data_IF_861188643888
#
_entry.id   IF_861188643888
#
_cell.length_a   1.000
_cell.length_b   1.000
_cell.length_c   1.000
_cell.angle_alpha   90.00
_cell.angle_beta   90.00
_cell.angle_gamma   90.00
#
_symmetry.space_group_name_H-M   'P 1'
#
loop_
_entity.id
_entity.type
_entity.pdbx_description
1 polymer ?
#
# COMPACT_ATOMS: atom_id res chain seq x y z
N UNK A 1 9.11 36.20 -11.01
CA UNK A 1 9.29 35.69 -9.53
C UNK A 1 10.56 34.70 -9.77
N UNK A 2 11.54 34.86 -9.20
CA UNK A 2 13.04 33.81 -9.01
C UNK A 2 12.49 32.48 -8.68
N UNK A 3 12.30 31.09 -8.64
CA UNK A 3 11.31 29.64 -8.17
C UNK A 3 12.45 29.72 -7.15
N UNK A 4 12.50 28.71 -5.86
CA UNK A 4 13.13 27.87 -5.41
C UNK A 4 13.25 26.80 -5.55
N UNK A 5 14.66 26.19 -5.62
CA UNK A 5 15.02 24.98 -6.05
C UNK A 5 14.69 23.74 -4.86
N UNK A 6 14.37 24.18 -3.67
CA UNK A 6 13.87 23.42 -2.73
C UNK A 6 12.10 23.04 -3.10
N UNK A 7 12.13 24.25 -3.50
CA UNK A 7 10.09 23.79 -3.47
C UNK A 7 9.90 22.92 -5.13
N UNK A 8 10.88 23.32 -6.20
CA UNK A 8 10.74 22.60 -7.16
C UNK A 8 10.90 21.21 -7.18
N UNK A 9 12.27 20.62 -5.98
CA UNK A 9 12.31 19.11 -6.11
C UNK A 9 10.85 18.63 -5.37
N UNK A 10 10.87 19.48 -4.33
CA UNK A 10 9.30 19.08 -3.29
C UNK A 10 8.17 18.71 -4.12
N UNK A 11 7.86 19.60 -5.47
CA UNK A 11 6.85 19.03 -6.38
C UNK A 11 7.16 18.11 -7.04
N UNK A 12 8.29 18.07 -7.51
CA UNK A 12 8.33 16.85 -8.28
C UNK A 12 8.58 15.67 -7.52
N UNK A 13 9.05 15.29 -6.65
CA UNK A 13 8.97 14.27 -5.26
C UNK A 13 7.54 13.60 -5.12
N UNK A 14 6.54 14.73 -4.93
CA UNK A 14 5.00 14.62 -4.76
C UNK A 14 4.51 14.34 -5.56
N UNK A 15 4.49 14.51 -7.28
CA UNK A 15 4.55 14.29 -8.55
C UNK A 15 4.53 12.50 -8.26
N UNK A 16 6.15 11.63 -7.94
CA UNK A 16 6.68 10.71 -8.20
C UNK A 16 5.31 9.91 -7.17
N UNK A 17 5.59 10.63 -6.26
CA UNK A 17 4.70 9.58 -5.14
C UNK A 17 3.07 9.38 -5.41
N UNK A 18 1.98 10.94 -6.14
CA UNK A 18 1.39 10.49 -6.56
C UNK A 18 1.24 9.73 -7.71
N UNK A 19 2.00 9.41 -8.53
CA UNK A 19 2.29 8.56 -9.68
C UNK A 19 2.04 7.37 -9.24
N UNK A 20 2.95 6.79 -8.56
CA UNK A 20 3.43 5.83 -8.04
C UNK A 20 2.03 5.02 -7.30
N UNK A 21 1.62 6.06 -6.52
CA UNK A 21 0.29 5.52 -5.83
C UNK A 21 -0.83 5.16 -6.62
N UNK A 22 -0.91 6.05 -7.72
CA UNK A 22 -1.91 5.49 -9.02
C UNK A 22 -1.88 4.34 -9.70
N UNK A 23 -0.90 4.50 -9.90
CA UNK A 23 -0.07 3.35 -10.33
C UNK A 23 -0.86 2.03 -9.77
N UNK A 24 -0.52 1.44 -8.18
CA UNK A 24 -1.23 0.68 -8.03
C UNK A 24 -2.75 0.39 -7.73
N UNK A 25 -3.08 1.77 -7.64
CA UNK A 25 -4.57 1.84 -7.21
C UNK A 25 -5.21 1.58 -8.57
N UNK A 26 -4.64 1.69 -9.47
CA UNK A 26 -5.38 1.44 -11.38
C UNK A 26 -5.95 -0.14 -11.42
N UNK A 27 -5.55 -1.26 -10.81
CA UNK A 27 -5.63 -2.51 -10.76
C UNK A 27 -6.41 -2.98 -9.50
N UNK A 28 -7.58 -3.44 -9.92
CA UNK A 28 -8.56 -4.26 -8.97
C UNK A 28 -8.27 -5.77 -9.09
N UNK A 29 -7.74 -6.22 -7.84
CA UNK A 29 -7.24 -7.53 -7.94
C UNK A 29 -7.74 -8.38 -6.61
N UNK A 30 -9.09 -9.14 -7.44
CA UNK A 30 -9.59 -10.27 -6.61
C UNK A 30 -8.68 -10.92 -5.96
N UNK A 31 -8.86 -11.23 -4.73
CA UNK A 31 -8.14 -12.74 -3.99
C UNK A 31 -8.19 -13.84 -5.11
N UNK A 32 -6.97 -14.58 -5.42
CA UNK A 32 -7.16 -15.96 -6.64
C UNK A 32 -7.47 -15.16 -7.80
N UNK A 33 -7.44 -13.45 -8.20
CA UNK A 33 -7.62 -13.82 -9.63
C UNK A 33 -6.64 -13.90 -10.06
N UNK A 34 -6.31 -13.99 -11.55
CA UNK A 34 -5.35 -13.88 -12.70
C UNK A 34 -4.65 -12.62 -12.77
N UNK A 35 -5.86 -11.70 -12.40
CA UNK A 35 -5.11 -9.73 -12.27
C UNK A 35 -4.22 -9.64 -11.13
N UNK A 36 -4.22 -10.25 -9.88
CA UNK A 36 -3.68 -10.47 -9.07
C UNK A 36 -2.33 -10.89 -8.83
N UNK A 37 -2.33 -12.10 -9.39
CA UNK A 37 -1.12 -12.87 -9.83
C UNK A 37 -0.47 -12.29 -10.65
N UNK A 38 -0.70 -11.65 -12.13
CA UNK A 38 -0.27 -10.99 -13.19
C UNK A 38 0.50 -9.63 -12.54
N UNK A 39 -0.38 -9.21 -11.33
CA UNK A 39 0.44 -7.60 -10.76
C UNK A 39 1.14 -7.78 -9.30
N UNK A 40 0.63 -8.72 -9.24
CA UNK A 40 2.11 -9.79 -8.25
C UNK A 40 4.05 -9.85 -8.62
N UNK A 41 3.43 -10.50 -10.10
CA UNK A 41 4.52 -10.85 -10.93
C UNK A 41 5.30 -9.75 -11.32
N UNK A 42 4.40 -8.88 -11.67
CA UNK A 42 4.91 -7.52 -12.52
C UNK A 42 5.82 -6.57 -11.39
N UNK A 43 4.99 -6.12 -10.46
CA UNK A 43 5.44 -5.09 -9.69
C UNK A 43 5.64 -5.15 -8.47
N UNK A 44 5.42 -6.07 -7.74
CA UNK A 44 6.15 -6.58 -6.64
C UNK A 44 7.29 -7.56 -6.46
N UNK A 45 7.16 -8.80 -7.22
CA UNK A 45 8.03 -10.03 -7.61
C UNK A 45 8.71 -9.57 -8.38
N UNK A 46 9.89 -8.66 -8.80
CA UNK A 46 10.46 -8.47 -9.41
C UNK A 46 12.01 -9.18 -9.49
N UNK A 47 12.30 -9.47 -10.45
CA UNK A 47 13.88 -9.38 -10.55
C UNK A 47 14.71 -8.62 -9.54
N UNK A 48 14.87 -7.71 -9.47
CA UNK A 48 15.22 -6.34 -8.23
C UNK A 48 15.36 -7.01 -6.96
N UNK A 49 13.83 -7.23 -6.36
CA UNK A 49 13.36 -7.26 -5.43
C UNK A 49 13.54 -9.17 -5.29
N UNK A 50 14.05 -9.67 -6.10
CA UNK A 50 14.51 -11.68 -5.68
C UNK A 50 16.02 -10.99 -5.39
N UNK A 51 16.55 -10.79 -6.13
CA UNK A 51 17.79 -9.99 -6.06
C UNK A 51 18.06 -9.41 -4.64
N UNK A 52 17.11 -8.86 -3.82
CA UNK A 52 17.14 -7.41 -2.77
C UNK A 52 17.09 -8.73 -1.57
N UNK A 53 16.78 -10.25 -2.13
CA UNK A 53 16.30 -11.38 -1.16
C UNK A 53 15.10 -11.37 -0.99
N UNK A 54 14.03 -10.72 -1.79
CA UNK A 54 12.33 -11.07 -1.69
C UNK A 54 11.96 -12.42 -2.12
N UNK A 55 11.28 -13.64 -1.36
CA UNK A 55 11.32 -14.94 -1.81
C UNK A 55 9.69 -14.95 -1.55
N UNK A 56 9.04 -15.90 -2.28
CA UNK A 56 7.84 -16.39 -1.74
C UNK A 56 7.61 -17.72 -1.17
N UNK A 57 6.66 -17.54 0.11
CA UNK A 57 6.80 -18.94 0.80
C UNK A 57 5.70 -19.91 -0.26
N UNK A 58 5.59 -21.34 1.19
CA UNK A 58 4.89 -22.36 0.07
C UNK A 58 3.41 -22.06 0.59
N UNK A 59 2.72 -20.86 0.81
CA UNK A 59 1.42 -20.92 0.73
C UNK A 59 0.56 -20.83 -0.57
N UNK A 60 -0.39 -21.55 -0.85
CA UNK A 60 -1.57 -21.84 -2.35
C UNK A 60 -2.54 -21.47 -1.62
N UNK A 61 -3.77 -21.20 -2.65
CA UNK A 61 -4.97 -20.58 -2.33
C UNK A 61 -6.26 -20.37 -3.38
N UNK A 62 -7.02 -21.06 -3.69
CA UNK A 62 -7.99 -20.97 -4.87
C UNK A 62 -8.15 -22.02 -5.83
N UNK A 63 -8.10 -21.99 -7.03
CA UNK A 63 -7.41 -22.85 -8.58
C UNK A 63 -5.89 -22.83 -8.98
N UNK A 64 -5.38 -21.83 -7.94
CA UNK A 64 -4.07 -22.13 -8.55
C UNK A 64 -3.24 -22.96 -7.92
N UNK A 65 -2.79 -23.94 -9.50
CA UNK A 65 -2.22 -24.99 -9.40
C UNK A 65 -0.29 -24.55 -9.99
N UNK A 66 -0.02 -24.12 -9.21
CA UNK A 66 1.71 -24.07 -9.42
C UNK A 66 2.90 -24.19 -7.94
N UNK A 67 3.74 -23.90 -8.21
CA UNK A 67 4.59 -23.79 -7.18
C UNK A 67 4.63 -22.09 -7.20
N UNK A 68 4.81 -21.56 -6.01
CA UNK A 68 5.36 -20.14 -6.24
C UNK A 68 4.28 -18.83 -6.38
N UNK A 69 3.32 -19.09 -5.81
CA UNK A 69 1.93 -18.17 -5.73
C UNK A 69 2.05 -17.92 -4.39
N UNK A 70 2.78 -17.56 -3.25
CA UNK A 70 2.53 -17.95 -1.69
C UNK A 70 2.90 -16.32 -1.38
N UNK A 71 2.61 -15.72 0.06
CA UNK A 71 2.96 -14.37 0.40
C UNK A 71 4.35 -14.56 0.37
N UNK A 72 4.74 -13.10 -0.60
CA UNK A 72 6.00 -12.29 -0.65
C UNK A 72 6.75 -11.82 1.04
N UNK A 73 8.17 -11.83 0.84
CA UNK A 73 8.43 -12.07 2.08
C UNK A 73 10.37 -11.16 2.25
N UNK A 74 10.57 -10.56 2.54
CA UNK A 74 11.59 -9.29 2.71
C UNK A 74 12.11 -9.24 3.57
N UNK A 75 13.25 -9.09 4.19
CA UNK A 75 13.75 -8.44 5.23
C UNK A 75 15.08 -7.84 4.66
N UNK A 76 14.75 -6.22 5.10
CA UNK A 76 15.47 -4.82 5.10
C UNK A 76 16.05 -4.93 6.27
N UNK A 77 17.37 -4.20 6.36
CA UNK A 77 17.89 -4.42 7.15
C UNK A 77 18.28 -5.34 8.41
N UNK A 78 19.17 -5.44 9.66
CA UNK A 78 19.88 -6.49 10.60
C UNK A 78 19.04 -6.49 11.29
N UNK A 79 18.80 -7.86 11.90
CA UNK A 79 18.18 -6.97 13.86
C UNK A 79 17.04 -6.68 14.26
N UNK A 80 16.40 -6.38 12.93
CA UNK A 80 14.56 -5.65 13.91
C UNK A 80 13.70 -6.45 14.55
N UNK A 81 13.24 -5.84 15.18
CA UNK A 81 12.15 -6.95 15.97
C UNK A 81 11.00 -6.15 15.51
N UNK A 82 10.78 -5.45 14.42
CA UNK A 82 9.50 -5.28 13.75
C UNK A 82 9.35 -6.06 12.37
N UNK A 83 7.93 -6.61 12.19
CA UNK A 83 7.34 -6.98 11.10
C UNK A 83 6.40 -6.00 10.46
N UNK A 84 6.30 -5.51 9.12
CA UNK A 84 5.36 -5.05 8.86
C UNK A 84 4.33 -5.64 7.38
N UNK A 85 3.24 -5.55 7.74
CA UNK A 85 2.35 -6.44 6.96
C UNK A 85 1.25 -5.08 6.23
N UNK A 86 1.21 -5.83 5.01
CA UNK A 86 0.38 -5.86 4.09
C UNK A 86 -0.51 -6.40 3.32
N UNK A 87 -1.81 -6.49 2.33
CA UNK A 87 -2.26 -7.97 1.48
C UNK A 87 -2.25 -6.92 0.00
N UNK A 88 -1.86 -8.15 -0.75
CA UNK A 88 -1.61 -8.00 -1.85
C UNK A 88 -3.26 -7.89 -2.89
N UNK A 89 -4.34 -8.56 -2.89
CA UNK A 89 -6.05 -8.39 -3.21
C UNK A 89 -6.39 -7.01 -2.24
N UNK A 90 -7.80 -7.64 -2.79
CA UNK A 90 -8.74 -6.27 -2.89
C UNK A 90 -9.68 -6.98 -3.36
N UNK A 91 -11.04 -6.22 -2.61
CA UNK A 91 -12.16 -6.70 -2.46
C UNK A 91 -13.14 -6.60 -3.66
N UNK A 92 -12.32 -6.28 -4.77
CA UNK A 92 -12.90 -6.13 -5.97
C UNK A 92 -13.85 -7.39 -6.59
N UNK A 93 -14.83 -6.99 -6.96
CA UNK A 93 -15.68 -8.35 -7.73
C UNK A 93 -14.97 -9.39 -9.05
N UNK A 94 -14.41 -8.49 -9.63
CA UNK A 94 -13.37 -8.50 -10.68
C UNK A 94 -12.39 -8.34 -11.27
N UNK A 95 -11.42 -8.94 -11.69
CA UNK A 95 -10.36 -8.41 -11.95
C UNK A 95 -10.02 -6.75 -13.08
N UNK A 96 -9.63 -6.63 -12.58
CA UNK A 96 -9.99 -4.54 -13.85
C UNK A 96 -8.35 -3.75 -13.38
N UNK A 97 -8.48 -3.46 -14.99
CA UNK A 97 -7.52 -2.11 -14.88
C UNK A 97 -9.15 -0.64 -14.98
N UNK A 98 -8.46 -0.07 -14.27
CA UNK A 98 -9.94 1.19 -13.66
C UNK A 98 -9.21 2.54 -13.80
N UNK A 99 -9.87 3.45 -13.94
CA UNK A 99 -9.40 4.95 -13.94
C UNK A 99 -9.55 5.49 -12.23
N UNK A 100 -8.62 6.11 -12.19
CA UNK A 100 -7.69 6.30 -10.66
C UNK A 100 -8.28 8.42 -11.29
N UNK A 101 -8.94 8.68 -10.54
CA UNK A 101 -9.39 9.94 -10.42
C UNK A 101 -8.40 10.85 -9.56
N UNK A 102 -8.10 11.72 -9.99
CA UNK A 102 -7.73 12.84 -9.04
C UNK A 102 -8.28 14.24 -8.98
N UNK A 103 -8.90 14.08 -7.81
CA UNK A 103 -9.81 15.18 -7.13
C UNK A 103 -8.86 16.43 -6.53
N UNK A 104 -9.22 17.66 -6.87
CA UNK A 104 -8.81 18.50 -6.36
C UNK A 104 -9.69 19.03 -5.57
N UNK A 105 -11.01 18.62 -5.49
CA UNK A 105 -11.58 19.38 -4.87
C UNK A 105 -11.95 19.48 -3.32
N UNK A 106 -12.41 20.01 -2.25
CA UNK A 106 -12.45 20.35 -0.96
C UNK A 106 -11.15 20.27 0.12
N UNK A 107 -10.23 21.30 -0.42
CA UNK A 107 -9.18 21.93 0.52
C UNK A 107 -7.99 20.34 0.79
N UNK A 108 -8.26 19.26 0.30
CA UNK A 108 -7.41 17.82 0.59
C UNK A 108 -7.44 17.29 -1.29
N UNK A 109 -6.41 17.03 -1.42
CA UNK A 109 -5.98 15.82 -2.85
C UNK A 109 -6.32 14.84 -2.74
N UNK A 110 -7.89 14.11 -2.81
CA UNK A 110 -7.97 13.01 -3.23
C UNK A 110 -7.82 11.89 -4.29
N UNK A 111 -7.57 10.52 -4.16
CA UNK A 111 -8.12 9.75 -5.66
C UNK A 111 -9.30 8.81 -5.10
N UNK A 112 -10.08 9.14 -6.61
CA UNK A 112 -11.67 8.43 -6.66
C UNK A 112 -10.82 7.34 -8.32
N UNK A 113 -12.31 6.70 -8.04
CA UNK A 113 -12.82 5.88 -9.18
C UNK A 113 -14.00 5.53 -9.93
N UNK A 114 -14.37 5.58 -10.96
CA UNK A 114 -15.08 5.76 -12.02
C UNK A 114 -16.05 4.07 -12.06
N UNK A 115 -15.03 3.37 -11.82
CA UNK A 115 -15.32 1.99 -12.12
C UNK A 115 -16.69 1.31 -11.46
N UNK A 116 -17.14 1.89 -10.56
CA UNK A 116 -18.33 1.28 -10.24
C UNK A 116 -18.12 0.25 -8.46
N UNK A 117 -17.02 -0.17 -8.47
CA UNK A 117 -16.11 -0.86 -7.67
C UNK A 117 -15.07 0.09 -6.44
N UNK A 118 -14.94 -0.81 -5.38
CA UNK A 118 -13.69 -0.03 -5.00
C UNK A 118 -12.64 0.76 -5.62
N UNK A 119 -11.87 1.44 -4.70
CA UNK A 119 -10.28 2.54 -5.39
C UNK A 119 -9.57 0.85 -5.50
N UNK A 120 -9.24 0.27 -4.42
CA UNK A 120 -8.32 -0.56 -3.87
C UNK A 120 -7.43 0.22 -2.95
N UNK A 121 -8.08 1.13 -2.51
CA UNK A 121 -6.99 1.34 -1.28
C UNK A 121 -6.76 0.54 0.05
N UNK A 122 -7.77 -0.26 0.21
CA UNK A 122 -7.71 -1.57 0.78
C UNK A 122 -6.71 -2.72 0.31
N UNK A 123 -5.61 -3.10 0.06
CA UNK A 123 -4.54 -2.55 0.57
C UNK A 123 -3.57 -2.35 -0.25
N UNK A 124 -4.01 -1.32 -1.43
CA UNK A 124 -2.53 -1.01 -2.41
C UNK A 124 -2.21 0.53 -1.64
N UNK A 125 -2.73 0.86 -1.02
CA UNK A 125 -1.70 2.21 0.11
C UNK A 125 -1.18 1.42 1.43
N UNK A 126 -1.08 0.22 2.11
CA UNK A 126 -0.52 -0.51 2.70
C UNK A 126 0.57 -1.49 1.60
N UNK A 127 0.31 -1.47 1.10
CA UNK A 127 2.14 -2.23 0.08
C UNK A 127 2.52 -0.94 -0.61
N UNK A 128 1.86 0.16 -0.95
CA UNK A 128 3.03 1.37 -1.48
C UNK A 128 3.70 2.30 -0.32
N UNK A 129 3.19 1.84 1.44
CA UNK A 129 3.50 2.29 2.20
C UNK A 129 4.90 1.45 2.74
N UNK A 130 4.75 0.01 2.44
CA UNK A 130 5.75 -1.24 3.12
C UNK A 130 6.40 -0.67 1.61
N UNK A 131 6.56 -0.65 0.13
CA UNK A 131 7.40 -0.28 -0.81
C UNK A 131 8.40 0.95 -0.58
N UNK A 132 7.74 2.01 0.16
CA UNK A 132 8.07 3.38 0.53
C UNK A 132 9.36 3.40 1.79
N UNK A 133 8.72 2.32 2.95
CA UNK A 133 9.55 1.88 4.01
C UNK A 133 11.17 1.60 3.34
N UNK A 134 10.73 0.16 2.81
CA UNK A 134 11.72 -0.33 2.02
C UNK A 134 12.82 0.41 1.73
N UNK A 135 12.27 1.28 0.24
CA UNK A 135 13.25 2.46 -0.11
C UNK A 135 13.82 3.24 0.91
N UNK A 136 13.27 3.66 2.01
CA UNK A 136 14.10 4.57 2.63
C UNK A 136 14.91 3.84 3.97
N UNK A 137 14.84 2.47 3.65
CA UNK A 137 15.73 1.58 4.50
C UNK A 137 15.73 1.07 6.08
N UNK A 138 14.17 1.54 5.93
CA UNK A 138 13.58 1.11 7.41
C UNK A 138 13.61 -1.09 7.57
N UNK A 139 14.57 -0.83 8.74
CA UNK A 139 14.98 -2.28 9.16
C UNK A 139 13.39 -2.91 9.75
N UNK A 140 13.50 -4.15 9.26
CA UNK A 140 12.45 -4.65 9.33
C UNK A 140 11.93 -6.23 8.06
N UNK A 141 10.94 -7.08 8.67
CA UNK A 141 10.56 -8.37 7.88
C UNK A 141 9.25 -7.74 7.34
N UNK A 142 8.80 -7.79 6.26
CA UNK A 142 8.18 -6.73 4.76
C UNK A 142 7.19 -8.37 4.82
N UNK A 143 6.42 -8.34 4.93
CA UNK A 143 5.45 -9.94 4.80
C UNK A 143 3.81 -8.63 3.35
N UNK A 144 4.13 -9.23 2.45
CA UNK A 144 2.68 -8.63 1.33
C UNK A 144 2.23 -10.35 1.48
N UNK A 145 0.85 -10.07 1.89
CA UNK A 145 0.04 -11.10 2.36
C UNK A 145 -0.59 -11.66 1.24
N UNK A 146 -1.28 -12.85 0.74
CA UNK A 146 -2.21 -13.19 0.16
C UNK A 146 -3.82 -13.56 0.87
N UNK A 147 -4.44 -13.18 0.09
CA UNK A 147 -6.15 -13.99 0.44
C UNK A 147 -6.48 -13.07 2.16
N UNK A 148 -6.16 -12.37 1.88
CA UNK A 148 -6.56 -11.34 3.32
C UNK A 148 -8.62 -11.17 3.41
N UNK A 149 -8.82 -10.95 2.09
CA UNK A 149 -9.89 -10.43 1.55
C UNK A 149 -11.44 -11.38 1.94
N UNK A 150 -10.56 -12.94 1.63
CA UNK A 150 -11.15 -14.03 1.79
C UNK A 150 -10.92 -14.87 3.20
N UNK A 151 -10.57 -13.87 4.04
CA UNK A 151 -10.50 -14.54 5.77
C UNK A 151 -9.01 -14.96 5.89
N UNK A 152 -7.73 -14.08 5.41
CA UNK A 152 -6.34 -14.21 5.96
C UNK A 152 -5.86 -15.38 5.53
N UNK A 153 -6.03 -15.98 4.74
CA UNK A 153 -5.17 -17.20 4.53
C UNK A 153 -3.88 -17.55 4.56
N UNK A 154 -3.27 -16.45 3.84
CA UNK A 154 -1.64 -16.30 3.83
C UNK A 154 -0.98 -16.21 5.33
N UNK A 155 -1.74 -15.20 5.60
CA UNK A 155 -0.93 -15.19 7.33
C UNK A 155 -1.26 -16.18 8.14
N UNK A 156 -2.29 -16.59 7.93
CA UNK A 156 -3.07 -18.30 8.60
C UNK A 156 -2.02 -18.96 8.53
N UNK A 157 -1.51 -19.63 6.97
CA UNK A 157 -0.47 -20.51 6.47
C UNK A 157 0.71 -19.94 8.01
N UNK A 158 1.28 -18.82 7.28
CA UNK A 158 2.67 -18.42 8.15
C UNK A 158 2.27 -19.25 9.34
N UNK A 159 1.56 -18.46 10.11
CA UNK A 159 1.03 -18.87 11.65
C UNK A 159 0.85 -20.11 12.10
N UNK A 160 0.64 -21.22 11.57
CA UNK A 160 0.23 -22.31 11.55
C UNK A 160 1.37 -23.63 10.96
N UNK A 161 1.86 -22.92 9.70
CA UNK A 161 2.89 -23.80 8.91
C UNK A 161 4.55 -23.70 9.03
N UNK A 162 4.34 -21.95 9.28
CA UNK A 162 6.00 -21.64 9.66
C UNK A 162 6.36 -20.45 10.64
N UNK A 163 5.50 -20.59 11.87
CA UNK A 163 5.61 -20.12 12.77
C UNK A 163 6.93 -19.20 13.05
N UNK A 164 8.18 -20.46 12.61
CA UNK A 164 9.53 -19.94 13.02
C UNK A 164 9.69 -18.38 12.29
N UNK A 165 9.46 -18.08 10.87
CA UNK A 165 9.86 -16.94 10.39
C UNK A 165 9.19 -15.36 11.02
N UNK A 166 8.69 -15.85 11.96
CA UNK A 166 7.63 -14.59 12.86
C UNK A 166 7.73 -14.90 14.32
N UNK A 167 8.55 -15.85 14.73
CA UNK A 167 9.35 -16.23 15.89
C UNK A 167 10.07 -15.73 16.40
N UNK A 168 10.25 -14.40 17.56
CA UNK A 168 10.84 -13.92 18.08
C UNK A 168 10.83 -12.21 17.74
N UNK A 169 9.93 -12.22 17.16
CA UNK A 169 9.80 -10.31 16.55
C UNK A 169 9.01 -9.64 17.94
N UNK A 170 8.56 -8.38 18.15
CA UNK A 170 8.45 -8.24 19.05
C UNK A 170 6.75 -7.23 19.07
N UNK A 171 6.93 -6.82 17.25
CA UNK A 171 5.46 -6.41 17.07
C UNK A 171 5.24 -6.59 15.27
N UNK A 172 3.96 -6.16 15.16
CA UNK A 172 3.49 -6.70 13.79
C UNK A 172 2.52 -5.66 13.18
N UNK A 173 2.83 -4.93 12.68
CA UNK A 173 2.15 -3.56 12.10
C UNK A 173 1.62 -3.41 10.77
N UNK A 174 0.45 -3.41 10.86
CA UNK A 174 -0.34 -3.90 9.50
C UNK A 174 -0.69 -2.38 9.17
N UNK A 175 -0.41 -2.18 7.96
CA UNK A 175 -0.70 -0.97 7.18
C UNK A 175 -2.63 -0.73 6.14
N UNK A 176 -3.33 -1.63 7.04
CA UNK A 176 -4.87 -1.83 6.45
C UNK A 176 -6.06 -1.64 6.83
N UNK A 177 -5.84 -0.27 7.28
CA UNK A 177 -7.09 0.57 8.15
C UNK A 177 -7.39 1.83 7.56
N UNK A 178 -9.05 2.12 7.12
CA UNK A 178 -9.40 3.25 6.83
C UNK A 178 -9.41 4.05 7.60
N UNK A 179 -9.47 5.12 7.42
CA UNK A 179 -9.52 6.53 8.23
C UNK A 179 -7.86 7.10 8.76
N UNK A 180 -7.84 8.26 9.51
CA UNK A 180 -6.45 8.80 9.57
C UNK A 180 -6.22 8.49 11.18
N UNK A 181 -6.37 7.68 11.69
CA UNK A 181 -6.32 7.94 13.55
C UNK A 181 -6.34 6.82 14.35
N UNK A 182 -6.75 5.81 13.47
CA UNK A 182 -6.25 4.67 14.28
C UNK A 182 -5.42 3.69 14.79
N UNK A 183 -4.93 3.45 16.18
CA UNK A 183 -3.77 2.63 16.14
C UNK A 183 -4.84 1.19 16.97
N UNK A 184 -4.82 0.25 16.14
CA UNK A 184 -5.72 -1.07 16.74
C UNK A 184 -5.19 -1.57 17.92
N UNK A 185 -5.60 -1.66 19.20
CA UNK A 185 -5.53 -2.40 20.33
C UNK A 185 -6.29 -3.76 20.72
N UNK A 186 -7.29 -4.23 19.44
CA UNK A 186 -8.03 -5.32 19.55
C UNK A 186 -8.28 -5.93 18.31
N UNK A 187 -7.98 -6.96 17.21
CA UNK A 187 -8.74 -7.20 16.12
C UNK A 187 -9.48 -7.96 16.65
N UNK A 188 -10.68 -8.14 15.86
CA UNK A 188 -11.84 -9.19 15.85
C UNK A 188 -12.16 -9.76 17.54
N UNK A 189 -12.27 -8.32 18.20
CA UNK A 189 -12.43 -8.47 19.41
C UNK A 189 -11.52 -9.19 20.82
N UNK A 190 -10.33 -9.94 20.07
CA UNK A 190 -9.34 -9.91 21.00
C UNK A 190 -8.29 -8.95 21.06
N UNK A 191 -7.50 -9.11 22.34
CA UNK A 191 -6.32 -7.98 22.24
C UNK A 191 -5.14 -8.25 21.53
N UNK A 192 -4.51 -7.86 20.79
CA UNK A 192 -3.75 -8.05 19.78
C UNK A 192 -2.34 -6.61 20.14
N UNK A 193 -2.98 -5.69 20.54
CA UNK A 193 -1.87 -4.76 21.06
C UNK A 193 -2.12 -4.24 22.77
N UNK A 194 -1.19 -3.65 23.18
CA UNK A 194 -1.08 -3.09 24.44
C UNK A 194 -1.82 -1.76 24.28
N UNK A 195 -2.24 -1.28 25.22
CA UNK A 195 -2.51 0.26 24.94
C UNK A 195 -1.15 0.86 25.55
N UNK A 196 -0.16 0.73 26.12
CA UNK A 196 1.26 1.27 26.07
C UNK A 196 2.09 1.21 25.15
N UNK A 197 1.79 0.40 24.34
CA UNK A 197 2.68 0.17 23.06
C UNK A 197 2.00 1.48 22.06
N UNK A 198 0.35 1.21 21.95
CA UNK A 198 -0.35 2.46 21.19
C UNK A 198 -0.06 3.99 21.72
N UNK A 199 0.06 3.92 22.95
CA UNK A 199 0.59 5.73 23.23
C UNK A 199 1.78 5.36 23.17
N UNK A 200 2.62 5.26 23.42
CA UNK A 200 3.82 5.21 22.52
C UNK A 200 4.26 5.45 20.87
N UNK A 201 3.83 4.23 20.08
CA UNK A 201 3.65 4.73 18.80
C UNK A 201 2.37 5.93 18.68
N UNK A 202 1.91 6.57 19.06
CA UNK A 202 1.10 7.72 18.93
C UNK A 202 1.94 9.09 19.25
N UNK A 203 2.67 8.76 20.48
CA UNK A 203 3.28 10.12 20.31
C UNK A 203 4.34 10.01 19.60
N UNK A 204 5.12 8.80 18.95
CA UNK A 204 5.97 8.82 18.02
C UNK A 204 5.74 9.51 16.54
N UNK A 205 4.64 8.99 16.23
CA UNK A 205 3.94 9.45 15.02
C UNK A 205 3.86 11.27 15.04
N UNK A 206 3.33 11.45 16.23
CA UNK A 206 2.78 12.75 16.03
C UNK A 206 2.30 13.25 15.58
N UNK A 207 0.90 12.31 14.90
CA UNK A 207 -0.27 12.87 14.00
C UNK A 207 -1.79 12.26 14.17
N UNK A 208 -1.80 12.50 16.04
CA UNK A 208 -2.80 12.06 16.33
C UNK A 208 -3.65 11.32 16.51
N UNK A 209 -3.00 10.15 16.37
CA UNK A 209 -3.36 8.87 15.81
C UNK A 209 -3.87 8.59 17.37
N UNK A 210 -4.25 7.44 18.16
CA UNK A 210 -4.89 6.94 19.56
C UNK A 210 -5.40 5.19 19.40
N UNK A 211 -4.97 4.84 20.61
CA UNK A 211 -5.74 3.10 20.60
C UNK A 211 -7.24 3.52 20.16
N UNK A 212 -7.23 2.39 19.47
CA UNK A 212 -8.36 1.49 19.21
C UNK A 212 -9.19 0.51 19.21
N UNK A 213 -9.81 0.13 20.22
CA UNK A 213 -10.39 -1.42 20.59
C UNK A 213 -11.24 -1.80 19.55
N UNK A 214 -11.98 -1.48 18.05
CA UNK A 214 -13.16 -1.90 17.99
C UNK A 214 -12.78 -1.86 16.43
N UNK A 215 -10.88 -2.70 16.40
CA UNK A 215 -10.52 -3.27 15.23
C UNK A 215 -11.53 -4.19 14.52
N UNK A 216 -11.21 -4.19 13.41
CA UNK A 216 -11.83 -5.75 12.37
C UNK A 216 -10.95 -6.56 12.53
N UNK A 217 -10.98 -7.60 12.10
CA UNK A 217 -10.12 -8.86 11.87
C UNK A 217 -9.01 -7.79 10.58
N UNK A 218 -7.66 -8.57 10.67
CA UNK A 218 -6.60 -7.92 9.25
C UNK A 218 -5.70 -9.43 9.73
N UNK A 219 -4.77 -9.49 8.93
CA UNK A 219 -3.60 -10.54 8.67
C UNK A 219 -2.51 -10.52 10.42
N UNK A 220 -2.20 -9.66 10.77
CA UNK A 220 -1.87 -9.40 11.99
C UNK A 220 -2.21 -10.13 13.44
N UNK A 221 -3.91 -10.26 13.17
CA UNK A 221 -4.38 -11.16 14.26
C UNK A 221 -4.14 -12.58 14.55
N UNK A 222 -3.58 -12.91 12.90
CA UNK A 222 -3.35 -14.42 12.99
C UNK A 222 -1.70 -14.74 13.98
N UNK A 223 -1.22 -13.09 14.22
CA UNK A 223 0.00 -13.95 14.86
C UNK A 223 0.04 -13.33 16.13
N UNK A 224 -0.98 -12.98 16.73
CA UNK A 224 -1.42 -12.89 18.22
C UNK A 224 -0.84 -13.13 19.05
N UNK A 225 -0.93 -14.72 18.85
CA UNK A 225 -0.29 -15.49 20.21
C UNK A 225 1.03 -16.09 19.89
N UNK A 226 2.10 -15.41 19.16
CA UNK A 226 3.60 -15.36 18.97
C UNK A 226 4.00 -14.19 18.82
N UNK A 227 3.56 -13.44 18.27
CA UNK A 227 4.05 -11.88 18.72
C UNK A 227 3.67 -10.99 19.52
N UNK A 228 3.79 -10.13 20.54
CA UNK A 228 3.64 -9.54 21.97
C UNK A 228 2.19 -8.44 21.33
N UNK A 229 2.91 -7.82 20.02
CA UNK A 229 2.01 -6.52 19.91
C UNK A 229 1.52 -6.29 18.13
N UNK A 230 0.47 -6.89 18.26
CA UNK A 230 0.10 -6.90 16.67
C UNK A 230 -1.24 -5.86 16.71
N UNK A 231 -0.83 -4.97 15.78
CA UNK A 231 -1.59 -3.90 15.65
C UNK A 231 -1.96 -3.80 14.40
N UNK A 232 -2.61 -2.92 13.47
CA UNK A 232 -3.83 -2.05 12.67
C UNK A 232 -3.59 -0.73 12.47
N UNK A 233 -2.86 0.13 11.56
CA UNK A 233 -3.26 1.17 11.91
C UNK A 233 -3.72 1.78 10.58
N UNK A 234 -4.47 2.95 10.88
CA UNK A 234 -5.03 3.80 10.14
C UNK A 234 -4.04 4.79 8.88
N UNK A 235 -4.53 4.36 7.35
CA UNK A 235 -3.82 4.48 6.64
C UNK A 235 -4.25 5.95 5.71
N UNK A 236 -5.57 6.17 5.75
CA UNK A 236 -6.61 7.39 4.98
C UNK A 236 -6.97 7.24 3.71
N UNK A 237 -7.15 5.75 3.86
CA UNK A 237 -8.22 5.75 2.86
C UNK A 237 -9.45 5.87 3.40
N UNK A 238 -10.91 5.80 2.67
CA UNK A 238 -12.26 6.56 3.62
C UNK A 238 -12.67 5.20 2.70
N UNK A 239 -14.55 5.39 2.89
CA UNK A 239 -15.43 4.35 2.26
C UNK A 239 -14.96 3.18 1.98
N UNK A 240 -14.39 2.25 2.98
CA UNK A 240 -13.44 0.96 2.49
C UNK A 240 -15.21 0.30 1.83
N UNK A 241 -14.23 -0.52 0.59
CA UNK A 241 -14.93 -1.63 -0.09
C UNK A 241 -16.60 -1.31 -0.58
N UNK A 242 -16.45 0.15 -1.09
CA UNK A 242 -17.45 0.82 -1.81
C UNK A 242 -17.16 1.51 -2.90
N UNK A 243 -17.95 1.72 -3.67
CA UNK A 243 -17.89 2.76 -4.75
C UNK A 243 -17.51 3.71 -4.44
N UNK A 244 -17.52 4.22 -3.47
CA UNK A 244 -17.16 5.71 -2.57
C UNK A 244 -16.07 5.32 -2.15
N UNK A 245 -14.93 4.60 -2.29
CA UNK A 245 -13.93 4.70 -1.97
C UNK A 245 -13.09 5.81 -2.44
N UNK A 246 -12.14 6.59 -1.17
CA UNK A 246 -11.42 7.29 -1.77
C UNK A 246 -9.95 7.12 -0.68
N UNK A 247 -8.94 7.89 -1.40
CA UNK A 247 -7.52 8.20 -0.24
C UNK A 247 -7.36 9.23 -0.54
N UNK A 248 -6.76 9.85 0.76
CA UNK A 248 -6.65 11.01 1.08
C UNK A 248 -5.25 11.26 1.03
N UNK A 249 -4.59 11.97 -0.45
CA UNK A 249 -2.73 11.68 -0.33
C UNK A 249 -2.34 12.72 0.21
N UNK A 250 -2.39 14.28 1.06
CA UNK A 250 -1.70 14.81 1.84
C UNK A 250 -1.78 14.22 3.32
N UNK A 251 -2.87 13.26 3.75
CA UNK A 251 -2.62 13.16 4.86
C UNK A 251 -1.46 11.67 4.86
N UNK A 252 -1.17 10.89 3.67
CA UNK A 252 -0.78 9.84 3.37
C UNK A 252 0.65 9.96 2.95
N UNK A 253 1.18 11.43 2.36
CA UNK A 253 2.17 11.51 2.40
C UNK A 253 2.95 11.61 3.54
N UNK A 254 2.14 12.52 4.23
CA UNK A 254 2.61 13.32 5.55
C UNK A 254 3.01 11.71 6.49
N UNK A 255 1.84 10.55 6.35
CA UNK A 255 1.84 9.74 7.02
C UNK A 255 3.20 8.85 6.92
N UNK A 256 3.88 8.23 5.57
CA UNK A 256 4.64 7.85 5.31
C UNK A 256 6.24 8.53 6.02
N UNK A 257 6.05 9.83 5.68
CA UNK A 257 6.95 10.84 6.07
C UNK A 257 7.34 10.70 7.81
N UNK A 258 6.42 10.18 8.43
CA UNK A 258 6.26 10.03 10.24
C UNK A 258 7.63 9.00 10.58
N UNK A 259 6.64 7.98 9.77
CA UNK A 259 7.11 6.56 10.01
C UNK A 259 8.26 6.10 9.10
N UNK A 260 8.55 6.32 8.70
CA UNK A 260 10.45 6.75 8.04
C UNK A 260 10.99 6.88 9.14
N UNK A 261 10.75 8.34 10.36
CA UNK A 261 11.42 8.70 11.27
C UNK A 261 10.82 7.97 12.66
N UNK A 262 10.02 6.99 12.43
CA UNK A 262 9.93 6.20 13.96
C UNK A 262 11.01 5.68 14.37
N UNK A 263 11.89 5.85 15.66
CA UNK A 263 12.42 4.64 15.90
C UNK A 263 12.04 3.69 16.44
N UNK A 264 11.39 2.60 15.48
CA UNK A 264 10.35 1.21 15.46
C UNK A 264 10.88 0.75 16.69
N UNK A 265 12.09 0.10 16.84
CA UNK A 265 12.91 -0.50 17.48
C UNK A 265 13.12 0.14 18.97
N UNK A 266 12.97 1.18 19.65
CA UNK A 266 12.66 1.73 20.71
C UNK A 266 10.78 1.95 21.57
N UNK A 267 10.08 0.73 20.80
CA UNK A 267 8.58 1.09 21.15
C UNK A 267 8.68 0.07 22.37
N UNK A 268 7.94 0.61 23.08
CA UNK A 268 7.60 -0.38 23.71
C UNK A 268 6.94 -2.07 23.77
N UNK A 269 7.32 -2.80 24.62
CA UNK A 269 6.74 -3.76 24.55
C UNK A 269 6.19 -4.46 25.64
N UNK A 270 4.47 -4.53 26.21
CA UNK A 270 4.03 -4.58 27.11
C UNK A 270 3.27 -5.57 27.21
N UNK A 271 2.61 -6.30 25.87
CA UNK A 271 1.53 -7.40 25.94
C UNK A 271 2.64 -8.79 26.07
N UNK A 272 1.23 -9.91 26.88
CA UNK A 272 1.86 -11.48 26.92
C UNK A 272 1.31 -11.85 25.75
N UNK A 273 1.58 -12.43 24.85
CA UNK A 273 1.05 -13.24 23.95
C UNK A 273 0.22 -14.26 24.16
N UNK A 274 0.91 -14.82 25.40
CA UNK A 274 0.33 -16.11 25.90
C UNK A 274 -1.03 -15.67 26.69
N UNK A 275 -1.56 -14.76 27.17
CA UNK A 275 -2.60 -14.24 27.99
C UNK A 275 -3.65 -13.91 26.82
N UNK A 276 -4.75 -14.47 27.05
CA UNK A 276 -6.13 -14.16 26.23
C UNK A 276 -6.55 -13.19 27.12
N UNK A 277 -6.86 -11.80 26.23
CA UNK A 277 -7.91 -11.20 26.57
C UNK A 277 -8.85 -10.47 25.87
N UNK A 278 -9.97 -9.83 25.85
CA UNK A 278 -11.01 -9.89 25.09
C UNK A 278 -11.58 -8.50 25.62
N UNK A 279 -11.92 -8.01 24.48
CA UNK A 279 -12.63 -6.66 23.87
C UNK A 279 -14.14 -6.42 24.65
N UNK A 280 -14.53 -5.68 25.91
CA UNK A 280 -15.89 -5.04 26.42
C UNK A 280 -16.56 -4.04 25.53
N UNK A 281 -16.00 -3.91 24.00
CA UNK A 281 -16.93 -2.88 23.73
C UNK A 281 -17.71 -3.43 22.39
N UNK A 282 -17.31 -4.59 22.29
CA UNK A 282 -17.53 -4.72 20.26
C UNK A 282 -16.36 -5.07 19.77
N UNK A 283 -16.59 -5.08 18.42
CA UNK A 283 -15.90 -4.89 17.14
C UNK A 283 -16.40 -4.90 16.25
N UNK A 284 -15.74 -4.38 14.78
CA UNK A 284 -16.35 -3.95 13.44
C UNK A 284 -16.23 -5.48 12.91
N UNK A 285 -17.61 -5.73 12.37
CA UNK A 285 -17.35 -7.31 11.23
C UNK A 285 -17.61 -6.62 10.14
N UNK A 286 -17.84 -7.34 8.88
CA UNK A 286 -18.13 -7.43 7.70
C UNK A 286 -18.97 -6.12 7.35
N UNK A 287 -18.66 -5.14 6.10
CA UNK A 287 -19.70 -3.80 6.08
C UNK A 287 -19.48 -2.96 7.01
N UNK A 288 -18.89 -2.67 8.01
CA UNK A 288 -18.48 -1.77 9.23
C UNK A 288 -19.51 -1.89 10.04
N UNK A 289 -20.03 -3.27 10.24
CA UNK A 289 -21.50 -3.15 11.14
C UNK A 289 -20.65 -3.59 12.52
N UNK A 290 -20.87 -2.75 13.74
CA UNK A 290 -20.50 -3.08 15.03
C UNK A 290 -21.48 -4.51 15.50
N UNK A 291 -20.48 -5.24 16.00
CA UNK A 291 -20.73 -6.78 16.14
C UNK A 291 -20.83 -7.32 17.97
N UNK A 292 -21.59 -7.62 18.37
CA UNK A 292 -21.39 -7.78 19.95
C UNK A 292 -20.23 -9.26 19.83
N UNK A 293 -19.30 -9.36 21.23
CA UNK A 293 -18.23 -10.69 21.10
C UNK A 293 -19.29 -11.86 21.23
N UNK A 294 -18.73 -12.78 20.75
CA UNK A 294 -19.63 -13.94 20.90
C UNK A 294 -19.55 -14.53 22.36
N UNK A 295 -20.35 -15.22 22.40
CA UNK A 295 -21.37 -15.89 23.52
C UNK A 295 -20.21 -16.36 25.15
N UNK A 296 -19.18 -17.22 24.60
CA UNK A 296 -18.46 -17.73 25.22
C UNK A 296 -17.38 -16.20 25.76
N UNK A 297 -17.22 -15.12 25.31
CA UNK A 297 -15.91 -13.78 25.35
C UNK A 297 -17.37 -13.10 26.53
N UNK A 298 -18.47 -13.13 25.99
CA UNK A 298 -18.81 -12.31 27.12
C UNK A 298 -19.53 -12.97 28.41
N UNK A 299 -19.70 -14.37 28.46
CA UNK A 299 -19.62 -15.12 29.38
C UNK A 299 -18.50 -14.92 30.13
N UNK A 300 -16.82 -14.91 29.50
CA UNK A 300 -15.54 -15.00 29.67
C UNK A 300 -15.16 -13.54 30.61
N UNK A 301 -15.85 -11.97 29.97
CA UNK A 301 -15.70 -10.70 30.78
C UNK A 301 -16.43 -10.61 31.56
N UNK A 302 -17.47 -11.24 31.91
CA UNK A 302 -18.49 -10.59 32.86
C UNK A 302 -19.35 -10.02 32.59
N UNK A 303 -20.11 -9.41 30.82
CA UNK A 303 -20.91 -8.79 29.85
C UNK A 303 -22.51 -9.15 31.03
N UNK A 304 -22.44 -8.05 31.11
CA UNK A 304 -24.06 -8.03 31.85
C UNK A 304 -24.82 -7.05 30.67
N UNK A 305 -25.95 -6.28 31.90
CA UNK A 305 -26.95 -5.52 31.07
C UNK A 305 -26.52 -4.17 30.56
N UNK A 306 -25.47 -3.84 31.83
CA UNK A 306 -25.32 -2.53 31.23
C UNK A 306 -24.58 -2.39 30.30
N UNK A 307 -23.50 -3.27 30.01
CA UNK A 307 -22.64 -3.63 28.33
C UNK A 307 -23.50 -3.48 27.30
N UNK A 308 -24.60 -4.48 27.69
CA UNK A 308 -25.82 -4.42 26.45
C UNK A 308 -26.31 -3.34 26.32
N UNK A 309 -26.99 -2.13 27.46
CA UNK A 309 -27.13 -1.10 27.09
C UNK A 309 -26.14 -0.36 26.46
N UNK A 310 -25.09 -0.39 27.15
CA UNK A 310 -23.86 0.73 25.75
C UNK A 310 -23.67 0.23 24.45
N UNK A 311 -23.70 -1.24 24.03
CA UNK A 311 -23.32 -1.88 23.10
C UNK A 311 -24.71 -1.21 21.98
N UNK A 312 -25.98 -1.26 22.44
CA UNK A 312 -26.86 -0.63 21.44
C UNK A 312 -27.51 0.54 21.59
N UNK A 313 -26.76 1.27 22.88
CA UNK A 313 -26.78 3.25 22.42
C UNK A 313 -25.74 3.20 21.23
N UNK A 314 -24.61 2.87 21.40
CA UNK A 314 -23.38 2.90 20.38
C UNK A 314 -23.84 2.73 18.90
N UNK A 315 -24.39 1.32 18.58
CA UNK A 315 -25.19 0.64 17.43
C UNK A 315 -26.22 1.72 17.11
N UNK A 316 -26.66 2.45 17.37
CA UNK A 316 -27.57 3.26 17.62
C UNK A 316 -27.37 4.49 17.02
N UNK A 317 -26.69 5.13 17.74
CA UNK A 317 -25.81 6.16 17.43
C UNK A 317 -24.78 5.91 16.19
N UNK A 318 -24.36 5.24 15.65
CA UNK A 318 -23.66 4.84 14.50
C UNK A 318 -24.58 4.81 13.37
N UNK A 319 -25.87 4.02 13.07
CA UNK A 319 -27.01 3.89 12.60
C UNK A 319 -27.27 5.34 12.34
N UNK A 320 -27.47 6.32 12.89
CA UNK A 320 -28.07 7.55 12.81
C UNK A 320 -27.07 8.89 12.03
N UNK A 321 -25.82 8.18 12.40
CA UNK A 321 -24.55 9.01 11.75
C UNK A 321 -24.21 8.48 10.26
N UNK A 322 -24.96 7.14 10.20
CA UNK A 322 -24.52 6.18 8.55
C UNK A 322 -26.10 7.08 8.38
N UNK A 323 -27.21 7.23 8.63
CA UNK A 323 -28.37 8.31 7.85
C UNK A 323 -28.22 9.47 7.24
N UNK A 324 -27.42 10.26 8.76
CA UNK A 324 -27.10 11.68 8.13
C UNK A 324 -25.87 11.78 7.30
N UNK A 325 -25.06 11.17 6.68
CA UNK A 325 -24.10 10.87 6.24
C UNK A 325 -24.54 11.15 5.20
N UNK A 326 -25.07 9.71 4.76
CA UNK A 326 -25.97 9.59 3.26
C UNK A 326 -27.35 10.85 3.37
N UNK A 327 -28.01 11.31 3.78
CA UNK A 327 -28.58 12.67 3.52
C UNK A 327 -27.88 14.21 3.18
N UNK A 328 -26.91 14.22 3.71
CA UNK A 328 -26.00 15.21 3.44
C UNK A 328 -25.20 15.60 1.79
N UNK A 329 -25.36 13.67 1.26
CA UNK A 329 -24.56 14.24 0.05
C UNK A 329 -25.61 13.40 -0.60
N UNK A 330 -25.94 14.46 -1.22
CA UNK A 330 -26.72 14.02 -2.51
C UNK A 330 -26.74 14.35 -3.74
N UNK A 331 -26.57 13.27 -4.45
CA UNK A 331 -25.68 12.79 -5.62
C UNK A 331 -25.46 13.48 -6.55
N UNK A 332 -24.20 13.98 -7.09
CA UNK A 332 -24.06 14.25 -8.65
C UNK A 332 -24.73 13.47 -9.48
N UNK A 333 -25.71 14.05 -10.44
CA UNK A 333 -25.87 12.76 -11.06
C UNK A 333 -25.10 12.47 -12.03
N UNK A 334 -24.39 11.13 -12.41
CA UNK A 334 -23.58 10.60 -13.41
C UNK A 334 -24.59 10.22 -14.51
N UNK A 335 -24.32 10.90 -15.48
CA UNK A 335 -24.71 11.13 -16.57
C UNK A 335 -23.72 10.43 -17.67
N UNK A 336 -24.04 9.50 -17.89
CA UNK A 336 -22.86 8.31 -19.04
C UNK A 336 -21.90 7.66 -18.46
N UNK A 337 -22.68 6.51 -18.33
CA UNK A 337 -22.03 4.91 -18.42
C UNK A 337 -21.60 4.82 -20.01
N UNK A 338 -20.41 4.92 -20.64
CA UNK A 338 -19.93 3.93 -21.85
C UNK A 338 -19.99 2.45 -21.31
N UNK A 339 -20.83 1.73 -21.48
CA UNK A 339 -20.15 0.24 -21.87
C UNK A 339 -19.93 -0.16 -22.93
N UNK A 340 -18.68 -0.65 -22.97
CA UNK A 340 -17.68 -0.90 -23.97
C UNK A 340 -18.06 -2.58 -24.06
N UNK A 341 -19.11 -2.79 -24.61
CA UNK A 341 -18.98 -4.65 -25.02
C UNK A 341 -18.38 -4.69 -26.39
N UNK A 342 -17.38 -5.24 -26.51
CA UNK A 342 -16.72 -5.85 -27.67
C UNK A 342 -15.15 -4.66 -27.50
N UNK A 343 -14.07 -5.94 -26.56
CA UNK A 343 -12.90 -5.23 -26.74
C UNK A 343 -12.41 -6.61 -26.76
N UNK A 344 -11.94 -7.28 -28.35
CA UNK A 344 -11.27 -8.39 -28.68
C UNK A 344 -9.70 -8.83 -28.46
N UNK A 345 -8.70 -7.42 -28.31
CA UNK A 345 -7.43 -7.46 -27.94
C UNK A 345 -6.67 -6.91 -26.98
N UNK A 346 -5.43 -7.69 -26.36
CA UNK A 346 -5.03 -7.08 -25.30
C UNK A 346 -4.09 -5.90 -25.59
N UNK A 347 -4.13 -5.29 -26.99
CA UNK A 347 -3.58 -3.61 -27.01
C UNK A 347 -4.19 -2.87 -27.31
N UNK A 348 -5.07 -2.59 -26.66
CA UNK A 348 -6.20 -1.55 -26.44
C UNK A 348 -6.29 -0.68 -24.88
N UNK A 349 -5.99 -1.83 -23.94
CA UNK A 349 -6.32 -1.61 -22.98
C UNK A 349 -4.92 -0.74 -22.63
N UNK A 350 -3.94 -0.85 -22.81
CA UNK A 350 -2.41 0.30 -23.01
C UNK A 350 -2.74 1.10 -23.69
N UNK A 351 -3.03 1.43 -24.50
CA UNK A 351 -3.75 2.74 -25.00
C UNK A 351 -4.52 3.46 -24.26
N UNK A 352 -5.05 3.32 -23.15
CA UNK A 352 -6.19 3.69 -22.90
C UNK A 352 -5.48 3.91 -21.25
N UNK A 353 -4.49 3.35 -20.83
CA UNK A 353 -3.63 4.07 -19.49
C UNK A 353 -2.75 4.88 -19.61
N UNK A 354 -2.83 5.76 -21.22
CA UNK A 354 -1.62 6.77 -21.45
C UNK A 354 -2.45 8.15 -21.32
N UNK A 355 -2.92 8.86 -20.13
CA UNK A 355 -3.50 10.16 -20.16
C UNK A 355 -2.76 10.38 -18.40
N UNK A 356 -1.35 10.51 -18.74
CA UNK A 356 -0.79 11.03 -17.49
C UNK A 356 -1.06 12.48 -17.17
N UNK A 357 -1.62 12.86 -16.21
CA UNK A 357 -1.58 14.09 -16.01
C UNK A 357 -0.40 15.14 -15.38
N UNK A 358 0.33 13.76 -15.00
CA UNK A 358 1.63 14.50 -14.03
C UNK A 358 3.33 14.47 -14.48
N UNK A 359 3.35 14.34 -16.21
CA UNK A 359 4.62 14.14 -16.47
C UNK A 359 5.33 15.37 -16.83
N UNK A 360 6.49 15.71 -16.62
CA UNK A 360 7.24 17.06 -16.62
C UNK A 360 7.74 17.38 -18.32
N UNK A 361 7.63 18.44 -18.62
CA UNK A 361 7.87 18.67 -20.34
C UNK A 361 9.17 18.21 -20.60
N UNK A 362 9.77 17.81 -21.92
CA UNK A 362 10.86 17.55 -22.41
C UNK A 362 11.68 18.40 -21.76
N UNK A 363 11.07 20.11 -22.10
CA UNK A 363 11.90 20.76 -21.69
C UNK A 363 12.24 21.16 -20.12
N UNK A 364 11.33 20.45 -18.67
CA UNK A 364 11.82 20.79 -17.87
C UNK A 364 12.51 20.06 -17.47
N UNK A 365 12.78 18.57 -17.81
CA UNK A 365 13.97 17.42 -18.04
C UNK A 365 15.31 17.96 -18.24
N UNK A 366 15.21 18.33 -19.62
CA UNK A 366 16.42 18.97 -19.68
C UNK A 366 17.34 20.34 -19.04
N UNK A 367 16.29 20.82 -18.75
CA UNK A 367 16.81 21.88 -17.83
C UNK A 367 17.34 21.49 -15.99
N UNK A 368 16.72 20.55 -15.86
CA UNK A 368 17.19 19.96 -14.45
C UNK A 368 18.79 19.11 -14.50
N UNK A 369 18.96 18.07 -15.71
CA UNK A 369 19.42 17.43 -16.29
C UNK A 369 21.13 18.52 -16.48
N UNK A 370 20.92 19.60 -16.65
CA UNK A 370 21.53 20.84 -16.92
C UNK A 370 22.40 21.72 -15.74
N UNK A 371 20.80 21.80 -14.85
CA UNK A 371 21.49 21.74 -13.31
C UNK A 371 22.74 20.64 -12.65
N UNK A 372 21.83 19.85 -12.61
CA UNK A 372 23.00 18.50 -11.97
C UNK A 372 24.64 18.36 -12.50
N UNK A 373 24.11 18.66 -13.86
CA UNK A 373 25.75 18.70 -15.14
C UNK A 373 26.14 19.63 -14.24
N UNK A 374 25.74 20.76 -13.47
CA UNK A 374 26.78 21.94 -13.54
C UNK A 374 26.72 23.03 -14.17
N UNK A 375 26.13 22.90 -15.86
CA UNK A 375 26.11 23.24 -16.78
C UNK A 375 25.30 24.40 -16.70
N UNK A 376 24.15 24.34 -16.13
CA UNK A 376 23.58 25.69 -15.79
C UNK A 376 23.68 25.78 -14.83
N UNK A 377 24.04 27.21 -13.73
CA UNK A 377 23.51 27.82 -12.95
C UNK A 377 21.82 27.90 -12.15
N UNK A 378 21.80 27.78 -11.07
CA UNK A 378 20.34 28.35 -10.46
C UNK A 378 19.95 29.28 -11.05
N UNK A 379 20.38 30.43 -11.54
CA UNK A 379 20.28 31.73 -12.02
C UNK A 379 20.32 31.94 -13.26
N UNK A 380 20.35 31.11 -14.01
CA UNK A 380 20.17 30.92 -15.31
C UNK A 380 19.34 30.03 -15.93
N UNK A 381 18.98 29.02 -14.71
CA UNK A 381 17.34 28.54 -14.97
C UNK A 381 16.21 29.46 -15.03
N UNK A 382 16.19 29.57 -13.69
CA UNK A 382 15.17 30.94 -13.09
C UNK A 382 15.19 31.57 -14.08
N UNK A 383 16.57 32.18 -15.35
CA UNK A 383 15.65 33.09 -16.09
C UNK A 383 15.12 32.48 -17.38
N UNK A 384 15.62 30.99 -17.76
CA UNK A 384 15.11 30.52 -18.95
C UNK A 384 13.14 30.22 -18.64
N UNK A 385 13.23 29.75 -17.14
CA UNK A 385 11.68 29.98 -16.87
C UNK A 385 10.80 30.83 -16.86
N UNK A 386 11.41 32.32 -17.05
CA UNK A 386 10.84 33.05 -16.45
C UNK A 386 10.40 34.32 -18.02
N UNK A 387 11.54 33.58 -19.03
CA UNK A 387 11.06 34.32 -20.46
C UNK A 387 10.03 33.76 -21.40
N UNK A 388 9.46 32.68 -21.06
CA UNK A 388 8.09 32.04 -21.58
C UNK A 388 6.91 32.31 -21.06
N UNK A 389 6.53 33.34 -21.29
CA UNK A 389 5.09 34.16 -20.86
C UNK A 389 3.91 33.49 -21.29
N UNK A 390 3.56 31.79 -21.38
CA UNK A 390 2.65 31.40 -21.96
C UNK A 390 2.03 30.05 -21.10
N UNK A 391 1.22 29.99 -19.92
CA UNK A 391 0.44 29.43 -19.61
C UNK A 391 -0.99 28.72 -19.39
N UNK A 392 -1.66 28.56 -21.00
CA UNK A 392 -3.29 28.17 -20.91
C UNK A 392 -3.07 26.60 -21.15
N UNK A 393 -4.15 26.45 -20.63
CA UNK A 393 -4.58 24.69 -20.24
C UNK A 393 -5.46 24.40 -21.15
N UNK A 394 -4.77 23.84 -22.04
CA UNK A 394 -5.69 23.38 -23.72
C UNK A 394 -4.72 21.97 -24.05
N UNK A 395 -5.39 21.58 -24.37
CA UNK A 395 -5.48 19.97 -24.99
C UNK A 395 -4.06 19.61 -25.96
N UNK A 396 -3.45 18.21 -26.14
CA UNK A 396 -3.26 17.61 -27.11
C UNK A 396 -1.79 17.56 -26.50
N UNK A 397 -1.05 15.81 -27.04
CA UNK A 397 -1.26 14.78 -27.45
C UNK A 397 0.11 13.95 -27.69
N UNK A 398 0.13 13.17 -27.03
CA UNK A 398 1.15 11.61 -27.70
C UNK A 398 2.64 12.27 -27.26
N UNK A 399 3.83 11.57 -26.89
CA UNK A 399 4.88 10.21 -27.24
C UNK A 399 5.37 9.71 -26.25
N UNK A 400 5.06 8.16 -26.23
CA UNK A 400 5.86 6.65 -25.64
C UNK A 400 6.72 7.08 -24.65
N UNK A 401 6.75 5.94 -24.19
CA UNK A 401 8.20 5.18 -22.95
C UNK A 401 7.90 4.47 -21.85
N UNK A 402 7.55 3.42 -22.05
CA UNK A 402 7.29 2.13 -20.68
C UNK A 402 8.09 1.83 -20.15
N UNK A 403 9.54 2.56 -20.00
CA UNK A 403 10.94 1.98 -19.57
C UNK A 403 11.32 2.55 -18.11
N UNK A 404 10.73 3.77 -17.71
CA UNK A 404 11.31 4.27 -16.82
C UNK A 404 10.55 4.77 -15.39
N UNK A 405 10.26 3.24 -14.47
CA UNK A 405 10.33 2.74 -13.47
C UNK A 405 11.04 2.66 -12.52
N UNK A 406 11.91 2.06 -13.18
CA UNK A 406 13.35 1.85 -12.06
C UNK A 406 14.90 2.25 -12.69
N UNK A 407 14.90 3.59 -13.30
CA UNK A 407 16.24 4.20 -13.38
C UNK A 407 16.12 4.87 -12.08
N UNK A 408 14.74 5.52 -11.87
CA UNK A 408 14.57 6.42 -10.52
C UNK A 408 15.20 5.83 -9.18
N UNK A 409 15.10 4.53 -9.08
CA UNK A 409 14.93 3.87 -8.03
C UNK A 409 15.99 2.77 -7.59
N UNK A 410 17.42 2.36 -8.52
CA UNK A 410 18.67 1.98 -7.85
C UNK A 410 19.67 2.40 -8.95
N UNK A 411 20.94 3.05 -8.80
CA UNK A 411 21.79 3.39 -9.79
C UNK A 411 22.57 1.89 -10.06
N UNK A 412 22.41 1.39 -11.03
CA UNK A 412 23.31 0.68 -12.18
C UNK A 412 24.83 0.28 -12.14
N UNK A 413 25.47 -0.69 -11.87
CA UNK A 413 26.73 -1.06 -12.59
C UNK A 413 27.02 -2.72 -11.84
N UNK A 414 26.66 -3.71 -13.07
CA UNK A 414 27.70 -4.49 -13.49
C UNK A 414 27.44 -5.85 -12.66
N UNK A 415 26.58 -6.87 -13.87
CA UNK A 415 26.55 -8.05 -13.56
C UNK A 415 26.31 -8.95 -15.18
N UNK A 416 27.70 -9.23 -15.63
CA UNK A 416 27.69 -10.22 -16.66
C UNK A 416 28.82 -11.13 -16.43
N UNK A 417 28.78 -12.29 -15.97
CA UNK A 417 29.46 -13.20 -15.42
C UNK A 417 29.05 -14.50 -14.28
N UNK A 418 27.83 -15.22 -14.53
CA UNK A 418 27.78 -16.18 -13.62
C UNK A 418 26.68 -16.85 -14.15
N UNK A 419 26.30 -17.80 -15.11
CA UNK A 419 25.45 -18.98 -14.85
C UNK A 419 25.17 -19.22 -16.61
N UNK A 420 25.96 -20.63 -16.56
CA UNK A 420 25.54 -21.53 -17.94
C UNK A 420 24.38 -21.84 -17.91
N UNK A 421 23.38 -22.01 -19.01
CA UNK A 421 22.44 -22.66 -19.55
C UNK A 421 22.15 -23.82 -19.79
N UNK A 422 21.54 -24.59 -19.04
CA UNK A 422 21.63 -26.07 -19.04
C UNK A 422 20.56 -26.32 -20.49
N UNK A 423 20.77 -26.23 -21.79
CA UNK A 423 19.82 -26.91 -22.89
C UNK A 423 18.58 -27.62 -22.53
N UNK A 424 17.64 -27.43 -22.48
CA UNK A 424 16.25 -27.74 -23.43
C UNK A 424 15.42 -27.16 -23.63
N UNK A 425 14.93 -26.68 -24.46
CA UNK A 425 13.60 -25.93 -24.98
C UNK A 425 13.82 -24.92 -26.20
N UNK A 426 14.24 -24.73 -27.42
CA UNK A 426 14.30 -24.15 -28.13
C UNK A 426 12.94 -23.74 -28.91
N UNK A 427 12.55 -22.68 -28.62
CA UNK A 427 11.73 -21.89 -29.78
C UNK A 427 12.01 -20.63 -29.49
N UNK A 428 11.98 -19.99 -30.52
CA UNK A 428 12.89 -18.70 -31.16
C UNK A 428 11.92 -17.20 -30.51
N UNK A 429 12.44 -16.47 -30.15
CA UNK A 429 12.03 -15.14 -30.90
C UNK A 429 13.18 -14.11 -30.83
N UNK A 430 14.08 -13.34 -31.61
CA UNK A 430 15.24 -13.14 -31.49
C UNK A 430 15.23 -11.79 -30.92
N UNK A 431 15.95 -11.02 -29.95
CA UNK A 431 16.13 -9.73 -30.26
C UNK A 431 17.78 -9.76 -29.94
N UNK A 432 18.49 -8.90 -30.70
CA UNK A 432 19.95 -8.83 -31.22
C UNK A 432 20.18 -8.05 -29.61
N UNK A 433 21.06 -8.50 -28.67
CA UNK A 433 22.19 -7.81 -27.75
C UNK A 433 23.27 -6.98 -28.89
N UNK A 434 23.73 -6.04 -27.94
CA UNK A 434 25.13 -5.79 -28.28
C UNK A 434 25.45 -4.16 -27.72
N UNK A 435 25.77 -4.38 -26.19
CA UNK A 435 26.91 -3.27 -25.05
C UNK A 435 26.31 -3.41 -23.60
N UNK A 436 26.90 -3.77 -23.03
CA UNK A 436 27.84 -3.44 -21.51
C UNK A 436 28.28 -4.75 -20.99
N UNK A 437 29.48 -4.77 -20.89
CA UNK A 437 30.53 -5.44 -20.04
C UNK A 437 31.06 -5.48 -18.40
N UNK A 438 30.50 -6.21 -17.94
CA UNK A 438 30.09 -6.07 -16.23
C UNK A 438 31.17 -6.71 -15.60
N UNK A 439 32.46 -7.01 -16.20
CA UNK A 439 33.13 -8.16 -15.65
C UNK A 439 34.57 -7.35 -14.17
N UNK A 440 34.54 -5.94 -13.97
CA UNK A 440 35.75 -5.42 -13.26
C UNK A 440 35.74 -4.76 -11.84
N UNK A 441 34.53 -5.00 -11.15
CA UNK A 441 34.59 -3.99 -9.36
C UNK A 441 34.98 -4.69 -8.44
N UNK A 442 34.72 -5.94 -8.79
CA UNK A 442 35.25 -6.38 -7.13
C UNK A 442 36.71 -6.97 -6.57
N UNK A 443 37.85 -6.36 -7.09
CA UNK A 443 39.08 -6.60 -6.41
C UNK A 443 39.21 -4.86 -5.54
N UNK A 444 39.43 -4.89 -4.47
CA UNK A 444 39.91 -3.69 -3.71
C UNK A 444 41.49 -3.45 -3.67
N UNK A 445 41.44 -1.82 -4.41
CA UNK A 445 41.96 -0.53 -3.91
C UNK A 445 41.89 0.54 -4.06
#
# INVERSE_FOLDING_TARGET
>A
MAYNPEVLNSIYQRRLDIRNLKRIMTFGRPASSEMEKEWVNTYLFTPEMIKAGMYKDGFHYGRQSGEGEGNLIIEVGEGSKTLFSSHTDTVHRTGIIQNVIVNPEESKLKFTTDSGQCLGGDDGTGVWLMLELMKAGVPGLYIFHRAEEVGGQGSSYIANTTPQLIEGYDRGIAFDRKDDWSIITHQAGTRTCSDDFAEDLAEKLGMNHRADSTGSFTDTANYDTIIPECTNLSVGYHNAHSARENQEIDYLLKFRDALVKVDWESLVTARDPSVQEYSTYGYYGYGDRLVKPKRSVREAVGWGDWEDQQFERRRDKLAQEKELNDTEEKEPELDSVIIIDDIEQPEDVLAFLDKDIMRMTDDEQQLYEMLENGVLTEDELRQMLTQDGDYSIEEEMYDDGLDDFFDDYFEEDDIEEKYPATEKGKDQIDFDDDDYDFENWFKGQ
#
